data_IF_802899900205
#
_entry.id   IF_802899900205
#
_cell.length_a   1.000
_cell.length_b   1.000
_cell.length_c   1.000
_cell.angle_alpha   90.00
_cell.angle_beta   90.00
_cell.angle_gamma   90.00
#
_symmetry.space_group_name_H-M   'P 1'
#
loop_
_entity.id
_entity.type
_entity.pdbx_description
1 polymer ?
#
# COMPACT_ATOMS: atom_id res chain seq x y z
N UNK A 1 13.95 -84.45 17.79
CA UNK A 1 12.62 -84.08 16.90
C UNK A 1 11.55 -83.22 18.15
N UNK A 2 11.59 -82.12 18.24
CA UNK A 2 10.26 -81.43 19.17
C UNK A 2 10.82 -79.33 19.16
N UNK A 3 9.70 -79.00 17.76
CA UNK A 3 9.98 -78.34 17.22
C UNK A 3 9.41 -76.58 18.19
N UNK A 4 10.29 -75.82 17.33
CA UNK A 4 9.86 -74.44 17.78
C UNK A 4 8.51 -73.91 17.37
N UNK A 5 7.28 -72.94 17.48
CA UNK A 5 6.46 -72.55 16.57
C UNK A 5 7.28 -70.88 16.55
N UNK A 6 7.64 -71.01 14.83
CA UNK A 6 7.49 -69.49 14.65
C UNK A 6 6.14 -69.08 14.64
N UNK A 7 6.54 -67.71 15.54
CA UNK A 7 5.36 -67.07 15.27
C UNK A 7 5.47 -66.56 14.08
N UNK A 8 4.82 -66.50 12.97
CA UNK A 8 4.56 -65.32 11.72
C UNK A 8 4.00 -64.09 12.35
N UNK A 9 4.26 -63.19 11.90
CA UNK A 9 3.35 -61.47 12.20
C UNK A 9 2.46 -61.32 11.45
N UNK A 10 1.38 -61.72 11.66
CA UNK A 10 -0.18 -61.39 10.64
C UNK A 10 0.15 -60.17 9.69
N UNK A 11 0.00 -60.14 8.71
CA UNK A 11 -0.36 -59.32 7.55
C UNK A 11 -1.37 -58.06 7.96
N UNK A 12 -1.38 -57.36 9.37
CA UNK A 12 -2.58 -56.86 9.52
C UNK A 12 -2.23 -55.10 9.93
N UNK A 13 -1.23 -55.16 9.95
CA UNK A 13 -0.74 -53.87 11.21
C UNK A 13 -0.25 -52.60 10.01
N UNK A 14 -0.01 -52.61 8.80
CA UNK A 14 0.58 -51.49 8.21
C UNK A 14 -0.68 -50.28 7.29
N UNK A 15 -1.93 -49.93 8.19
CA UNK A 15 -2.85 -49.36 7.57
C UNK A 15 -2.85 -48.19 8.79
N UNK A 16 -2.55 -48.64 10.21
CA UNK A 16 -2.89 -47.40 11.10
C UNK A 16 -1.41 -46.91 11.45
N UNK A 17 -0.56 -45.94 11.15
CA UNK A 17 0.37 -45.08 11.35
C UNK A 17 0.94 -44.26 10.35
N UNK A 18 0.43 -42.84 10.52
CA UNK A 18 0.80 -42.13 9.49
C UNK A 18 -0.30 -41.00 8.87
N UNK A 19 -1.41 -41.37 9.25
CA UNK A 19 -2.15 -39.57 9.35
C UNK A 19 -1.12 -39.14 10.61
N UNK A 20 0.16 -38.39 10.23
CA UNK A 20 0.42 -37.46 10.49
C UNK A 20 -0.90 -36.45 10.67
N UNK A 21 -1.07 -35.43 11.39
CA UNK A 21 -2.15 -34.52 11.84
C UNK A 21 -0.60 -33.79 11.24
N UNK A 22 -1.27 -33.22 9.85
CA UNK A 22 -1.01 -32.16 9.23
C UNK A 22 -1.30 -30.99 10.31
N UNK A 23 -0.01 -30.97 11.39
CA UNK A 23 -0.04 -29.69 11.80
C UNK A 23 -1.06 -28.10 10.62
N UNK A 24 -1.94 -27.43 11.36
CA UNK A 24 -2.76 -26.83 10.59
C UNK A 24 -1.64 -25.77 9.58
N UNK A 25 -1.00 -25.70 8.20
CA UNK A 25 -0.01 -25.41 7.80
C UNK A 25 -0.25 -23.81 8.13
N UNK A 26 1.16 -23.38 8.84
CA UNK A 26 1.17 -22.54 9.20
C UNK A 26 -0.22 -21.52 9.12
N UNK A 27 -0.77 -21.08 10.26
CA UNK A 27 -2.08 -20.35 10.32
C UNK A 27 -2.24 -19.33 9.10
N UNK A 28 -3.16 -19.29 8.10
CA UNK A 28 -3.16 -17.70 7.05
C UNK A 28 -3.96 -16.88 8.09
N UNK A 29 -2.69 -16.31 8.19
CA UNK A 29 -2.83 -15.18 9.31
C UNK A 29 -3.38 -13.87 8.11
N UNK A 30 -4.65 -13.68 8.75
CA UNK A 30 -5.28 -12.91 8.55
C UNK A 30 -4.09 -11.08 8.23
N UNK A 31 -4.23 -10.65 7.41
CA UNK A 31 -3.28 -9.48 7.39
C UNK A 31 -4.37 -8.07 7.33
N UNK A 32 -4.91 -7.72 8.28
CA UNK A 32 -5.96 -6.51 8.67
C UNK A 32 -5.33 -5.29 8.10
N UNK A 33 -4.06 -5.25 8.80
CA UNK A 33 -3.03 -3.90 8.87
C UNK A 33 -3.05 -3.65 7.66
N UNK A 34 -2.33 -4.13 7.12
CA UNK A 34 -2.07 -4.42 5.45
C UNK A 34 -2.89 -4.43 4.47
N UNK A 35 -3.94 -4.88 4.86
CA UNK A 35 -5.60 -5.05 3.33
C UNK A 35 -6.34 -3.55 3.78
N UNK A 36 -6.21 -2.68 5.22
CA UNK A 36 -6.29 -1.08 5.76
C UNK A 36 -5.26 -0.43 5.11
N UNK A 37 -3.96 -0.70 5.21
CA UNK A 37 -3.00 -0.01 4.38
C UNK A 37 -3.17 0.37 2.76
N UNK A 38 -3.91 -0.84 1.82
CA UNK A 38 -4.08 -1.24 0.76
C UNK A 38 -6.01 -0.31 0.53
N UNK A 39 -6.24 -0.71 1.08
CA UNK A 39 -7.72 0.27 0.98
C UNK A 39 -7.56 1.55 0.99
N UNK A 40 -7.10 2.13 2.44
CA UNK A 40 -6.95 3.43 2.44
C UNK A 40 -5.61 4.14 1.32
N UNK A 41 -4.84 3.53 1.05
CA UNK A 41 -3.67 4.17 -0.14
C UNK A 41 -4.82 4.02 -1.55
N UNK A 42 -5.37 2.99 -1.48
CA UNK A 42 -6.59 3.17 -2.91
C UNK A 42 -7.26 4.12 -2.67
N UNK A 43 -8.22 4.45 -1.74
CA UNK A 43 -9.09 5.79 -1.37
C UNK A 43 -8.38 7.02 -1.13
N UNK A 44 -7.21 7.26 -1.04
CA UNK A 44 -6.00 8.38 -1.34
C UNK A 44 -6.21 8.66 -2.84
N UNK A 45 -5.84 7.67 -3.47
CA UNK A 45 -5.51 7.95 -5.17
C UNK A 45 -6.56 8.33 -5.24
N UNK A 46 -8.07 7.30 -5.18
CA UNK A 46 -9.10 7.76 -5.92
C UNK A 46 -10.19 8.91 -5.53
N UNK A 47 -9.48 9.57 -4.06
CA UNK A 47 -10.28 10.83 -3.66
C UNK A 47 -9.92 12.06 -4.69
N UNK A 48 -8.37 12.03 -5.07
CA UNK A 48 -7.72 13.08 -5.81
C UNK A 48 -8.09 13.02 -7.05
N UNK A 49 -8.34 11.63 -7.55
CA UNK A 49 -8.87 11.70 -8.97
C UNK A 49 -10.42 12.17 -9.21
N UNK A 50 -11.20 11.77 -7.77
CA UNK A 50 -12.86 12.27 -7.73
C UNK A 50 -12.54 14.28 -7.59
N UNK A 51 -11.40 14.22 -6.77
CA UNK A 51 -11.42 16.11 -6.30
C UNK A 51 -11.17 16.64 -7.84
N UNK A 52 -10.71 16.44 -8.83
CA UNK A 52 -10.42 16.83 -10.00
C UNK A 52 -9.04 17.31 -10.09
N UNK A 53 -8.06 16.51 -9.43
CA UNK A 53 -6.71 17.14 -9.36
C UNK A 53 -5.42 15.73 -9.66
N UNK A 54 -6.28 15.36 -10.43
CA UNK A 54 -5.69 14.16 -11.24
C UNK A 54 -5.12 12.54 -10.20
N UNK A 55 -4.39 11.73 -10.94
CA UNK A 55 -3.62 10.62 -10.09
C UNK A 55 -2.15 10.51 -10.61
N UNK A 56 -1.87 10.09 -9.54
CA UNK A 56 -0.15 9.48 -10.14
C UNK A 56 -0.08 9.18 -11.40
N UNK A 57 0.62 9.07 -12.22
CA UNK A 57 1.02 8.75 -13.62
C UNK A 57 -0.18 9.48 -14.57
N UNK A 58 -1.30 9.85 -14.42
CA UNK A 58 -2.52 10.53 -14.93
C UNK A 58 -1.68 11.24 -16.38
N UNK A 59 -0.45 12.19 -15.37
CA UNK A 59 0.02 13.03 -16.72
C UNK A 59 0.09 12.58 -17.85
N UNK A 60 0.84 11.29 -18.06
CA UNK A 60 1.92 10.59 -18.55
C UNK A 60 1.00 9.31 -19.31
N UNK A 61 0.26 8.77 -19.09
CA UNK A 61 -0.72 8.09 -19.98
C UNK A 61 -2.14 8.25 -19.92
N UNK A 62 -2.90 9.03 -19.20
CA UNK A 62 -4.17 9.46 -19.20
C UNK A 62 -4.90 8.91 -17.90
N UNK A 63 -5.60 9.09 -17.75
CA UNK A 63 -6.23 8.88 -16.40
C UNK A 63 -7.03 7.26 -16.11
N UNK A 64 -7.31 6.93 -17.38
CA UNK A 64 -7.77 5.55 -17.49
C UNK A 64 -6.92 4.53 -17.10
N UNK A 65 -5.70 4.32 -17.89
CA UNK A 65 -4.63 3.43 -17.97
C UNK A 65 -4.05 3.81 -16.62
N UNK A 66 -4.18 5.28 -15.84
CA UNK A 66 -3.53 5.12 -14.90
C UNK A 66 -4.10 4.38 -13.56
N UNK A 67 -5.83 4.70 -13.50
CA UNK A 67 -6.83 3.92 -12.91
C UNK A 67 -6.43 2.37 -13.39
N UNK A 68 -6.25 1.91 -14.34
CA UNK A 68 -6.19 0.39 -14.60
C UNK A 68 -4.63 -0.01 -14.01
N UNK A 69 -3.47 0.69 -14.06
CA UNK A 69 -2.48 0.68 -13.43
C UNK A 69 -2.51 0.28 -12.14
N UNK A 70 -3.24 1.36 -11.20
CA UNK A 70 -3.55 1.63 -9.93
C UNK A 70 -4.14 0.51 -9.31
N UNK A 71 -5.19 0.09 -9.72
CA UNK A 71 -6.14 -1.33 -9.90
C UNK A 71 -5.13 -2.70 -9.34
N UNK A 72 -4.88 -2.71 -10.90
CA UNK A 72 -3.90 -3.78 -10.12
C UNK A 72 -3.10 -4.01 -9.58
N UNK A 73 -2.07 -3.04 -9.18
CA UNK A 73 -1.27 -3.40 -7.85
C UNK A 73 -1.81 -3.35 -6.67
N UNK A 74 -3.10 -2.74 -6.62
CA UNK A 74 -4.11 -2.82 -5.88
C UNK A 74 -4.50 -4.06 -5.45
N UNK A 75 -4.84 -4.25 -6.67
CA UNK A 75 -6.05 -6.12 -6.39
C UNK A 75 -4.59 -7.32 -6.08
N UNK A 76 -3.11 -6.86 -6.62
CA UNK A 76 -2.24 -7.78 -6.75
C UNK A 76 -2.14 -8.10 -4.90
N UNK A 77 -1.32 -6.36 -4.40
CA UNK A 77 -1.11 -6.41 -3.56
C UNK A 77 -2.33 -7.63 -1.84
N UNK A 78 -3.58 -6.86 -2.52
CA UNK A 78 -4.75 -7.26 -1.95
C UNK A 78 -4.76 -8.74 -1.91
N UNK A 79 -4.35 -9.09 -2.90
CA UNK A 79 -4.49 -11.06 -3.36
C UNK A 79 -3.50 -11.49 -2.76
N UNK A 80 -2.37 -10.81 -2.37
CA UNK A 80 -1.05 -11.40 -1.82
C UNK A 80 -1.30 -11.12 -0.03
N UNK A 81 -2.27 -10.38 0.20
CA UNK A 81 -2.91 -11.11 1.70
C UNK A 81 -3.58 -11.66 2.36
N UNK A 82 -4.08 -12.84 1.50
CA UNK A 82 -4.31 -14.16 1.85
C UNK A 82 -3.39 -15.26 1.91
N UNK A 83 -2.40 -15.12 1.11
CA UNK A 83 -1.06 -15.94 1.07
C UNK A 83 -0.35 -15.87 2.76
N UNK A 84 0.33 -17.01 2.75
CA UNK A 84 0.86 -17.22 4.04
C UNK A 84 2.67 -16.91 3.59
N UNK A 85 3.71 -16.91 4.54
CA UNK A 85 4.65 -16.22 4.23
C UNK A 85 5.59 -16.18 3.37
N UNK A 86 5.60 -16.76 2.11
CA UNK A 86 5.90 -16.82 0.91
C UNK A 86 5.76 -14.91 -0.04
N UNK A 87 4.14 -14.56 0.45
CA UNK A 87 4.18 -13.18 0.52
C UNK A 87 4.90 -12.00 1.36
N UNK A 88 5.62 -12.50 2.55
CA UNK A 88 5.32 -11.16 3.61
C UNK A 88 7.16 -10.22 2.65
N UNK A 89 7.38 -10.71 1.73
CA UNK A 89 8.70 -9.31 1.28
C UNK A 89 7.85 -8.96 0.36
N UNK A 90 6.50 -9.41 -0.30
CA UNK A 90 6.31 -8.48 -1.58
C UNK A 90 5.35 -7.03 -0.05
N UNK A 91 4.46 -8.11 0.52
CA UNK A 91 3.85 -7.26 1.64
C UNK A 91 4.99 -5.82 2.48
N UNK A 92 5.84 -6.44 3.24
CA UNK A 92 6.90 -5.77 3.49
C UNK A 92 7.21 -4.17 2.35
N UNK A 93 7.30 -4.65 1.49
CA UNK A 93 7.70 -3.77 0.13
C UNK A 93 6.67 -2.42 -0.07
N UNK A 94 5.59 -3.38 -0.22
CA UNK A 94 3.99 -2.83 -0.38
C UNK A 94 3.60 -1.58 0.57
N UNK A 95 3.94 -2.07 2.27
CA UNK A 95 3.66 -1.28 3.56
C UNK A 95 4.59 -0.43 3.43
N UNK A 96 6.17 -0.67 2.92
CA UNK A 96 7.35 0.25 3.13
C UNK A 96 7.20 1.36 2.14
N UNK A 97 6.84 0.96 1.11
CA UNK A 97 6.16 1.93 -0.47
C UNK A 97 4.99 2.83 -0.01
N UNK A 98 3.89 2.35 1.02
CA UNK A 98 2.77 2.89 1.09
C UNK A 98 3.51 4.10 2.17
N UNK A 99 4.22 3.63 3.11
CA UNK A 99 4.88 4.58 3.60
C UNK A 99 5.65 5.68 3.58
N UNK A 100 6.43 5.38 2.64
CA UNK A 100 7.32 6.16 1.82
C UNK A 100 6.44 7.45 1.38
N UNK A 101 5.19 6.51 0.41
CA UNK A 101 4.08 7.71 -0.25
C UNK A 101 3.57 8.64 0.67
N UNK A 102 2.96 7.65 1.82
CA UNK A 102 2.35 8.85 2.83
C UNK A 102 3.80 9.63 3.85
N UNK A 103 4.81 9.81 3.60
CA UNK A 103 6.17 10.79 3.91
C UNK A 103 6.34 11.76 3.21
N UNK A 104 5.65 11.19 1.92
CA UNK A 104 6.22 12.07 0.75
C UNK A 104 5.60 13.07 0.62
N UNK A 105 4.16 12.82 0.73
CA UNK A 105 2.76 13.93 1.10
C UNK A 105 3.44 14.97 1.99
N UNK A 106 3.46 14.24 3.32
CA UNK A 106 3.89 14.86 4.41
C UNK A 106 5.03 15.50 4.75
N UNK A 107 5.71 15.23 3.65
CA UNK A 107 7.31 16.58 3.71
C UNK A 107 7.47 17.46 2.51
N UNK A 108 6.86 17.11 1.43
CA UNK A 108 6.86 17.67 -0.09
C UNK A 108 5.77 18.91 -0.07
N UNK A 109 4.62 19.14 0.92
CA UNK A 109 3.68 19.87 0.93
C UNK A 109 3.25 20.81 2.20
N UNK A 110 2.82 22.08 2.19
CA UNK A 110 2.73 22.64 2.88
C UNK A 110 1.83 21.99 4.14
N UNK A 111 2.38 22.24 5.29
CA UNK A 111 2.16 21.88 6.48
C UNK A 111 2.13 22.52 7.66
N UNK A 112 1.29 22.84 8.55
CA UNK A 112 0.90 23.41 9.65
C UNK A 112 1.30 22.03 11.01
N UNK A 113 1.53 22.47 11.78
CA UNK A 113 1.30 21.49 13.33
C UNK A 113 -0.18 21.64 13.84
N UNK A 114 -0.69 20.53 14.39
CA UNK A 114 -1.79 19.91 15.41
C UNK A 114 -1.09 20.59 16.52
N UNK A 115 -2.23 20.38 17.40
CA UNK A 115 -2.13 20.86 19.05
C UNK A 115 -0.98 19.34 19.77
N UNK A 116 -0.60 18.36 18.81
CA UNK A 116 -0.25 17.60 19.27
C UNK A 116 1.52 16.76 18.18
N UNK A 117 1.76 18.66 17.57
CA UNK A 117 2.54 18.37 16.64
C UNK A 117 3.03 17.82 15.77
N UNK A 118 2.24 17.07 15.49
CA UNK A 118 1.99 15.83 14.06
C UNK A 118 1.54 16.97 12.62
N UNK A 119 2.63 16.66 11.80
CA UNK A 119 2.53 17.74 10.16
C UNK A 119 0.86 17.61 9.70
N UNK A 120 0.21 18.61 9.70
CA UNK A 120 -1.27 18.38 8.90
C UNK A 120 -0.84 19.77 7.68
N UNK A 121 -1.39 18.88 6.49
CA UNK A 121 -0.99 19.63 5.19
C UNK A 121 -2.35 20.78 5.21
N UNK A 122 -1.67 21.81 4.83
CA UNK A 122 -2.81 23.03 4.18
C UNK A 122 -3.05 23.06 2.96
N UNK A 123 -2.00 22.25 2.10
CA UNK A 123 -2.28 21.95 0.83
C UNK A 123 -2.04 21.06 0.30
N UNK A 124 -2.47 20.42 -1.16
CA UNK A 124 -1.58 18.80 -1.17
C UNK A 124 -2.02 18.97 -2.82
N UNK A 125 -1.36 19.00 -4.00
CA UNK A 125 -1.46 18.47 -5.16
C UNK A 125 -2.45 19.99 -6.01
N UNK A 126 -2.91 20.86 -5.12
CA UNK A 126 -4.20 21.76 -5.67
C UNK A 126 -5.55 21.28 -4.86
N UNK A 127 -5.51 20.17 -4.02
CA UNK A 127 -6.69 20.19 -3.49
C UNK A 127 -7.31 21.42 -2.55
N UNK A 128 -6.61 21.77 -2.19
CA UNK A 128 -6.84 23.20 -1.59
C UNK A 128 -6.70 22.64 0.06
N UNK A 129 -7.25 24.03 0.90
CA UNK A 129 -7.55 23.83 2.61
C UNK A 129 -9.00 23.48 2.75
N UNK A 130 -9.48 23.41 1.87
CA UNK A 130 -10.91 22.98 2.17
C UNK A 130 -11.42 21.52 2.00
N UNK A 131 -10.26 20.73 1.14
CA UNK A 131 -10.37 19.08 1.34
C UNK A 131 -9.48 18.53 1.99
N UNK A 132 -8.55 19.39 2.76
CA UNK A 132 -7.44 18.66 3.67
C UNK A 132 -7.82 18.40 5.19
N UNK A 133 -9.46 18.59 5.69
CA UNK A 133 -9.90 17.68 6.47
C UNK A 133 -10.60 16.48 6.31
N UNK A 134 -10.66 16.31 5.10
CA UNK A 134 -11.17 14.52 4.32
C UNK A 134 -9.35 13.82 4.00
N UNK A 135 -8.90 14.67 3.79
CA UNK A 135 -7.55 14.39 2.65
C UNK A 135 -6.42 13.69 4.16
N UNK A 136 -6.48 14.44 4.98
CA UNK A 136 -5.54 14.35 6.33
C UNK A 136 -5.86 12.75 6.83
N UNK A 137 -7.17 12.54 7.21
CA UNK A 137 -7.27 11.46 7.97
C UNK A 137 -7.19 10.22 6.98
N UNK A 138 -7.79 10.10 5.96
CA UNK A 138 -7.37 9.54 4.92
C UNK A 138 -5.36 9.19 4.70
N UNK A 139 -5.16 9.83 4.99
CA UNK A 139 -3.16 9.83 4.37
C UNK A 139 -2.68 9.20 5.84
N UNK A 140 -2.98 9.66 7.33
CA UNK A 140 -3.10 9.15 8.51
C UNK A 140 -3.46 7.57 8.81
N UNK A 141 -4.27 7.40 8.10
CA UNK A 141 -5.46 5.85 8.52
C UNK A 141 -4.24 5.04 7.38
N UNK A 142 -3.31 5.28 6.16
CA UNK A 142 -2.56 4.95 5.18
C UNK A 142 -1.49 4.50 6.42
N UNK A 143 -0.99 5.99 6.51
CA UNK A 143 0.64 5.68 7.54
C UNK A 143 0.59 4.79 8.35
N UNK A 144 -0.51 5.19 9.38
CA UNK A 144 -0.57 4.19 11.12
C UNK A 144 -0.77 2.49 10.37
N UNK A 145 -1.71 2.22 9.42
CA UNK A 145 -2.13 0.98 9.31
C UNK A 145 -0.29 0.34 8.68
N UNK A 146 -0.36 1.34 7.46
CA UNK A 146 1.28 0.79 7.12
C UNK A 146 2.46 0.09 8.27
N UNK A 147 2.85 1.27 8.79
CA UNK A 147 3.86 1.28 9.80
C UNK A 147 3.36 0.19 10.68
N UNK A 148 2.10 0.08 11.48
CA UNK A 148 1.69 -1.00 12.12
C UNK A 148 1.64 -2.72 11.03
N UNK A 149 1.45 -2.91 10.22
CA UNK A 149 1.52 -3.89 9.58
C UNK A 149 3.37 -4.40 9.45
N UNK A 150 3.83 -3.11 9.17
CA UNK A 150 5.43 -3.49 8.94
C UNK A 150 5.74 -4.69 10.26
N UNK A 151 5.50 -3.52 11.57
CA UNK A 151 6.07 -3.98 12.75
C UNK A 151 5.23 -5.10 13.31
N UNK A 152 3.67 -5.04 12.84
CA UNK A 152 2.85 -6.65 13.34
C UNK A 152 2.53 -8.04 12.29
N UNK A 153 2.90 -7.50 10.96
CA UNK A 153 2.15 -8.71 9.94
C UNK A 153 3.41 -9.20 9.35
N UNK A 154 4.52 -7.98 8.52
CA UNK A 154 5.53 -8.89 8.02
C UNK A 154 6.62 -9.43 8.85
N UNK A 155 6.37 -10.33 9.65
CA UNK A 155 7.77 -10.72 10.63
C UNK A 155 8.83 -11.42 9.72
N UNK A 156 8.90 -11.95 8.77
CA UNK A 156 9.65 -12.99 8.01
C UNK A 156 10.28 -12.28 6.72
N UNK A 157 9.85 -10.85 6.73
CA UNK A 157 10.32 -10.33 6.01
C UNK A 157 11.80 -9.79 6.59
N UNK A 158 13.38 -9.36 5.52
CA UNK A 158 14.13 -8.54 6.10
C UNK A 158 13.45 -7.17 6.86
N UNK A 159 14.08 -6.96 7.64
CA UNK A 159 13.66 -5.21 7.69
C UNK A 159 14.26 -4.22 7.41
N UNK A 160 15.48 -4.43 6.76
CA UNK A 160 15.91 -3.52 5.67
C UNK A 160 14.70 -2.98 4.73
N UNK A 161 13.82 -4.31 3.91
CA UNK A 161 13.68 -4.05 3.05
C UNK A 161 12.51 -3.14 3.05
N UNK A 162 11.41 -2.84 3.95
CA UNK A 162 10.65 -1.51 4.29
C UNK A 162 11.77 -0.40 4.13
N UNK A 163 12.50 -0.39 4.91
CA UNK A 163 13.64 0.98 5.24
C UNK A 163 14.17 1.28 3.68
N UNK A 164 14.39 0.39 2.94
CA UNK A 164 14.84 0.79 1.31
C UNK A 164 13.62 1.48 0.65
N UNK A 165 12.68 0.75 0.72
CA UNK A 165 11.45 1.53 0.16
C UNK A 165 11.01 3.02 0.94
N UNK A 166 11.53 3.16 2.27
CA UNK A 166 11.39 4.55 2.90
C UNK A 166 12.54 5.97 2.45
N UNK A 167 13.52 5.11 1.61
CA UNK A 167 14.56 5.58 0.95
C UNK A 167 14.34 6.49 -0.71
N UNK A 168 12.86 5.96 -0.93
CA UNK A 168 12.38 6.39 -2.09
C UNK A 168 11.55 7.91 -1.60
N UNK A 169 11.86 7.90 -0.53
CA UNK A 169 10.83 9.83 -0.16
C UNK A 169 11.08 10.62 -1.16
N UNK A 170 12.39 11.11 -1.05
CA UNK A 170 12.93 12.13 -1.96
C UNK A 170 12.57 11.70 -3.43
N UNK A 171 12.81 11.10 -3.83
CA UNK A 171 12.52 10.61 -5.04
C UNK A 171 10.72 10.84 -5.65
N UNK A 172 10.14 10.33 -4.01
CA UNK A 172 8.40 10.89 -4.45
C UNK A 172 7.80 12.28 -4.22
N UNK A 173 8.93 12.55 -3.67
CA UNK A 173 8.68 14.55 -3.16
C UNK A 173 8.94 14.96 -4.46
N UNK A 174 9.98 14.63 -5.30
CA UNK A 174 9.92 15.36 -6.23
C UNK A 174 9.29 14.73 -7.99
N UNK A 175 9.03 13.46 -8.01
CA UNK A 175 8.17 13.19 -9.04
C UNK A 175 6.49 13.96 -8.72
N UNK A 176 5.72 13.73 -7.19
CA UNK A 176 4.98 14.57 -6.97
C UNK A 176 4.93 16.08 -7.60
N UNK A 177 5.58 17.12 -7.36
CA UNK A 177 6.10 17.88 -7.51
C UNK A 177 6.23 18.20 -9.69
N UNK A 178 7.02 17.33 -9.76
CA UNK A 178 6.97 17.30 -11.24
C UNK A 178 5.77 16.61 -11.86
N UNK A 179 4.80 15.59 -11.11
CA UNK A 179 3.35 15.68 -11.67
C UNK A 179 2.09 16.70 -11.64
N UNK A 180 2.51 17.25 -10.95
CA UNK A 180 1.77 18.47 -10.10
C UNK A 180 1.63 19.67 -11.42
N UNK A 181 2.91 19.79 -11.41
CA UNK A 181 3.08 21.18 -12.50
C UNK A 181 2.50 20.36 -13.66
N UNK A 182 3.05 19.10 -14.68
CA UNK A 182 2.81 18.77 -15.92
C UNK A 182 1.02 18.92 -15.76
N UNK A 183 0.31 18.52 -14.48
CA UNK A 183 -0.89 18.00 -14.59
C UNK A 183 -1.65 19.81 -14.81
N UNK A 184 -0.97 20.61 -13.89
CA UNK A 184 -1.71 22.45 -14.19
C UNK A 184 -1.50 22.57 -15.21
N UNK A 185 -0.31 22.54 -16.49
CA UNK A 185 -0.01 23.00 -17.65
C UNK A 185 -0.53 22.18 -18.59
N UNK A 186 -1.06 20.79 -18.36
CA UNK A 186 -2.34 20.00 -19.34
C UNK A 186 -3.68 20.39 -18.95
N UNK A 187 -4.06 21.10 -17.80
CA UNK A 187 -5.61 21.94 -17.01
C UNK A 187 -5.44 22.63 -17.35
N UNK A 188 -4.37 23.67 -18.11
CA UNK A 188 -4.85 25.01 -19.29
C UNK A 188 -4.68 24.33 -20.43
N UNK A 189 -4.35 23.38 -20.90
CA UNK A 189 -4.66 23.34 -22.89
C UNK A 189 -5.25 22.69 -22.85
N UNK A 190 -6.22 21.72 -21.91
CA UNK A 190 -7.32 20.18 -22.37
C UNK A 190 -7.46 20.21 -20.80
N UNK A 191 -8.22 20.79 -20.59
CA UNK A 191 -9.15 20.73 -19.01
C UNK A 191 -10.16 19.94 -19.33
N UNK A 192 -10.56 18.69 -18.00
CA UNK A 192 -11.50 17.38 -18.11
C UNK A 192 -11.83 17.72 -16.67
N UNK A 193 -12.86 16.72 -16.73
CA UNK A 193 -13.44 16.25 -15.38
C UNK A 193 -12.24 16.20 -14.60
N UNK A 194 -11.17 15.22 -14.67
CA UNK A 194 -10.16 14.84 -13.54
C UNK A 194 -8.96 15.38 -13.33
N UNK A 195 -8.55 17.07 -14.27
CA UNK A 195 -8.03 17.71 -13.90
C UNK A 195 -8.22 19.30 -13.59
N UNK A 196 -9.63 19.16 -13.95
CA UNK A 196 -10.02 20.52 -13.65
C UNK A 196 -9.98 21.70 -12.84
N UNK A 197 -9.53 21.04 -11.46
CA UNK A 197 -9.84 21.74 -10.13
C UNK A 197 -8.42 22.76 -10.37
N UNK A 198 -7.43 22.21 -11.40
CA UNK A 198 -5.85 22.83 -11.54
C UNK A 198 -5.80 23.94 -12.51
N UNK A 199 -7.32 24.08 -12.78
CA UNK A 199 -6.90 25.19 -14.51
C UNK A 199 -7.08 26.32 -13.45
N UNK A 200 -7.30 27.05 -12.61
CA UNK A 200 -7.15 28.27 -11.74
C UNK A 200 -6.08 28.12 -11.29
N UNK A 201 -4.94 27.38 -10.77
CA UNK A 201 -3.69 27.13 -10.43
C UNK A 201 -2.75 27.79 -11.52
N UNK A 202 -1.81 29.11 -11.48
CA UNK A 202 -0.68 28.98 -11.93
C UNK A 202 0.45 29.01 -11.05
N UNK A 203 1.83 29.02 -11.81
CA UNK A 203 2.92 28.54 -11.30
C UNK A 203 3.49 29.18 -10.14
N UNK A 204 2.97 29.89 -8.82
CA UNK A 204 3.00 30.31 -8.42
C UNK A 204 2.97 30.16 -6.81
N UNK A 205 2.99 28.85 -6.60
CA UNK A 205 3.44 28.00 -5.44
C UNK A 205 3.70 27.01 -5.20
N UNK A 206 4.89 26.49 -4.55
CA UNK A 206 4.57 24.83 -3.77
C UNK A 206 3.87 24.39 -2.81
#
# INVERSE_FOLDING_TARGET
MRGFPTRTPCAGDRARRGRGHRLPSASNRRRPLTRLTVASLAAHVVFELGAGVGMPLASIVGPYAATGFWALVTGGVWGATGRGASADRVLAAANGFGLAATSAHLLGWPTRRTRAGLPWLEDCEGLGPELMPFYNPILYCSGVAGLLAVVRENRRAPGYLPIAMLGLVPALVAFQHWEHRRLIRQAQTRPAWWNRRLRGLTHGRP
#
